data_IF_692428912899
#
_entry.id   IF_692428912899
#
_cell.length_a   1.000
_cell.length_b   1.000
_cell.length_c   1.000
_cell.angle_alpha   90.00
_cell.angle_beta   90.00
_cell.angle_gamma   90.00
#
_symmetry.space_group_name_H-M   'P 1'
#
loop_
_entity.id
_entity.type
_entity.pdbx_description
1 polymer ?
#
# COMPACT_ATOMS: atom_id res chain seq x y z
N UNK A 1 -9.13 -16.90 -18.06
CA UNK A 1 -8.92 -18.10 -18.16
C UNK A 1 -7.70 -18.39 -17.16
N UNK A 2 -7.33 -19.74 -16.64
CA UNK A 2 -6.62 -19.95 -16.11
C UNK A 2 -6.18 -20.93 -17.03
N UNK A 3 -4.31 -20.80 -17.29
CA UNK A 3 -3.71 -21.17 -18.19
C UNK A 3 -2.91 -22.33 -17.68
N UNK A 4 -2.64 -22.23 -15.99
CA UNK A 4 -1.85 -23.32 -15.22
C UNK A 4 -1.57 -22.68 -13.82
N UNK A 5 -0.87 -23.40 -13.17
CA UNK A 5 -0.22 -23.50 -11.64
C UNK A 5 1.05 -23.97 -11.73
N UNK A 6 1.82 -23.12 -11.14
CA UNK A 6 3.31 -23.87 -11.03
C UNK A 6 3.88 -23.25 -9.60
N UNK A 7 5.10 -23.93 -8.78
CA UNK A 7 5.49 -23.63 -7.61
C UNK A 7 6.54 -23.22 -7.70
N UNK A 8 7.00 -22.43 -6.86
CA UNK A 8 8.24 -21.89 -6.70
C UNK A 8 8.71 -22.42 -5.36
N UNK A 9 9.79 -23.14 -5.01
CA UNK A 9 10.37 -23.34 -3.91
C UNK A 9 11.62 -22.46 -3.07
N UNK A 10 11.41 -21.84 -2.16
CA UNK A 10 12.32 -21.13 -1.28
C UNK A 10 12.54 -21.72 -0.08
N UNK A 11 13.96 -21.53 0.65
CA UNK A 11 14.15 -21.75 2.29
C UNK A 11 14.42 -20.59 2.95
N UNK A 12 13.78 -20.43 3.71
CA UNK A 12 13.81 -19.51 4.95
C UNK A 12 14.06 -19.90 6.01
N UNK A 13 15.28 -19.53 6.43
CA UNK A 13 15.32 -20.00 8.14
C UNK A 13 15.36 -21.59 8.48
N UNK A 14 16.16 -22.16 7.19
CA UNK A 14 15.37 -23.63 7.19
C UNK A 14 14.29 -24.27 6.95
N UNK A 15 13.48 -23.58 6.57
CA UNK A 15 11.90 -23.80 6.24
C UNK A 15 11.52 -23.96 5.07
N UNK A 16 11.28 -25.11 4.28
CA UNK A 16 10.62 -24.99 3.08
C UNK A 16 9.36 -24.17 2.72
N UNK A 17 9.48 -23.11 1.85
CA UNK A 17 8.38 -22.29 1.99
C UNK A 17 7.71 -22.62 -0.08
N UNK A 18 6.46 -22.40 -0.10
CA UNK A 18 6.31 -22.86 -1.31
C UNK A 18 5.34 -21.58 -2.04
N UNK A 19 5.90 -21.15 -2.88
CA UNK A 19 5.01 -19.80 -3.29
C UNK A 19 4.80 -20.75 -4.71
N UNK A 20 2.74 -20.44 -5.06
CA UNK A 20 2.56 -20.76 -6.30
C UNK A 20 2.19 -19.46 -7.01
N UNK A 21 2.48 -20.02 -8.35
CA UNK A 21 2.09 -19.30 -9.61
C UNK A 21 1.05 -19.13 -10.37
N UNK A 22 -0.22 -18.38 -10.46
CA UNK A 22 -1.06 -18.57 -11.52
C UNK A 22 -0.64 -17.98 -12.36
N UNK A 23 -1.19 -19.17 -13.29
CA UNK A 23 -1.07 -18.23 -14.94
C UNK A 23 -2.45 -17.90 -15.56
N UNK A 24 -2.61 -16.81 -15.85
CA UNK A 24 -3.53 -15.96 -16.25
C UNK A 24 -3.99 -15.52 -17.54
N UNK A 25 -4.81 -16.10 -18.31
CA UNK A 25 -5.37 -15.33 -19.65
C UNK A 25 -5.69 -14.59 -20.07
N UNK A 26 -6.26 -13.48 -20.69
CA UNK A 26 -7.54 -13.00 -20.81
C UNK A 26 -7.21 -12.43 -22.90
N UNK A 27 -7.63 -12.57 -23.41
CA UNK A 27 -7.81 -12.63 -25.07
C UNK A 27 -6.30 -12.71 -25.12
N UNK A 28 -5.39 -11.67 -25.60
CA UNK A 28 -4.36 -12.09 -26.07
C UNK A 28 -3.38 -11.42 -24.99
N UNK A 29 -3.34 -11.48 -23.47
CA UNK A 29 -2.89 -10.92 -22.65
C UNK A 29 -2.43 -12.19 -21.57
N UNK A 30 -1.42 -12.26 -21.61
CA UNK A 30 -1.20 -12.99 -20.33
C UNK A 30 -0.56 -13.02 -19.30
N UNK A 31 -0.51 -13.08 -17.78
CA UNK A 31 -0.03 -12.61 -16.40
C UNK A 31 0.32 -13.13 -15.54
N UNK A 32 0.87 -13.48 -14.61
CA UNK A 32 0.82 -14.25 -13.08
C UNK A 32 1.57 -13.75 -11.97
N UNK A 33 0.39 -14.61 -11.10
CA UNK A 33 0.62 -13.61 -9.48
C UNK A 33 0.82 -14.39 -8.74
N UNK A 34 1.63 -14.80 -7.92
CA UNK A 34 2.41 -15.52 -7.11
C UNK A 34 2.08 -15.14 -5.46
N UNK A 35 1.68 -16.07 -4.58
CA UNK A 35 0.85 -16.19 -3.29
C UNK A 35 1.64 -17.37 -2.73
N UNK A 36 1.30 -17.65 -1.79
CA UNK A 36 1.13 -18.50 -0.48
C UNK A 36 0.09 -19.27 -0.15
N UNK A 37 0.34 -20.30 -0.12
CA UNK A 37 -1.22 -21.05 0.24
C UNK A 37 -1.91 -20.59 1.27
N UNK A 38 -1.30 -20.05 2.23
CA UNK A 38 -2.24 -19.54 3.23
C UNK A 38 -3.23 -18.10 3.01
N UNK A 39 -2.79 -17.57 1.76
CA UNK A 39 -3.66 -16.65 0.93
C UNK A 39 -4.37 -16.91 -0.03
N UNK A 40 -4.30 -18.00 -0.53
CA UNK A 40 -5.94 -18.84 -1.18
C UNK A 40 -6.75 -19.30 -0.18
N UNK A 41 -6.12 -19.95 1.43
CA UNK A 41 -7.58 -20.01 2.49
C UNK A 41 -7.66 -19.11 3.15
N UNK A 42 -7.08 -17.78 3.35
CA UNK A 42 -7.79 -16.62 3.84
C UNK A 42 -8.95 -15.82 2.39
N UNK A 43 -8.44 -15.93 1.01
CA UNK A 43 -9.42 -15.45 0.53
C UNK A 43 -10.19 -17.03 0.23
N UNK A 44 -10.49 -18.00 0.30
CA UNK A 44 -11.16 -18.61 0.36
C UNK A 44 -12.15 -18.48 1.78
N UNK A 45 -12.04 -17.85 2.64
CA UNK A 45 -12.46 -18.37 4.12
C UNK A 45 -13.54 -16.63 3.75
N UNK A 46 -12.74 -15.77 3.27
CA UNK A 46 -13.79 -14.46 3.24
C UNK A 46 -14.87 -15.25 2.04
N UNK A 47 -14.52 -15.59 1.07
CA UNK A 47 -15.47 -16.41 0.35
C UNK A 47 -16.51 -17.31 0.22
N UNK A 48 -16.09 -17.71 1.54
CA UNK A 48 -17.35 -18.97 2.12
C UNK A 48 -18.06 -18.40 2.66
N UNK A 49 -18.27 -17.08 3.31
CA UNK A 49 -19.24 -16.61 4.05
C UNK A 49 -20.33 -15.69 3.58
N UNK A 50 -19.99 -15.59 2.08
CA UNK A 50 -21.07 -14.74 1.29
C UNK A 50 -21.78 -15.97 0.50
N UNK A 51 -23.31 -15.70 0.16
CA UNK A 51 -24.02 -16.63 -0.44
C UNK A 51 -24.17 -17.62 -1.74
N UNK A 52 -22.93 -16.88 -2.47
CA UNK A 52 -22.67 -16.98 -3.79
C UNK A 52 -21.40 -18.03 -3.87
N UNK A 53 -21.15 -18.32 -2.95
CA UNK A 53 -19.78 -19.48 -2.71
C UNK A 53 -19.86 -20.62 -2.82
N UNK A 54 -21.31 -21.44 -2.73
CA UNK A 54 -21.29 -22.79 -2.19
C UNK A 54 -20.57 -23.92 -2.64
N UNK A 55 -20.12 -23.52 -3.92
CA UNK A 55 -19.49 -24.71 -5.12
C UNK A 55 -17.48 -24.20 -5.14
N UNK A 56 -16.90 -23.18 -4.17
CA UNK A 56 -15.33 -23.53 -3.71
C UNK A 56 -15.10 -24.40 -2.70
N UNK A 57 -14.19 -25.12 -3.22
CA UNK A 57 -13.42 -26.42 -2.29
C UNK A 57 -11.86 -25.62 -1.76
N UNK A 58 -11.23 -25.73 -1.18
CA UNK A 58 -9.72 -25.33 -0.49
C UNK A 58 -9.98 -26.59 0.53
N UNK A 59 -8.81 -27.25 0.24
CA UNK A 59 -8.16 -28.04 1.64
C UNK A 59 -7.64 -27.63 2.78
N UNK A 60 -7.97 -27.56 4.05
CA UNK A 60 -7.54 -27.23 5.40
C UNK A 60 -5.85 -27.22 5.62
N UNK A 61 -5.11 -26.66 6.07
CA UNK A 61 -3.63 -26.43 6.58
C UNK A 61 -3.68 -27.95 6.90
N UNK A 62 -4.04 -28.79 7.21
CA UNK A 62 -4.24 -30.12 8.06
C UNK A 62 -2.82 -30.82 7.70
N UNK A 63 -1.71 -31.92 8.24
CA UNK A 63 -0.88 -32.52 7.45
C UNK A 63 -1.14 -33.44 6.61
N UNK A 64 -2.58 -34.37 7.15
CA UNK A 64 -3.28 -34.95 6.13
C UNK A 64 -3.37 -34.70 4.78
N UNK A 65 -3.41 -33.05 4.34
CA UNK A 65 -3.18 -32.69 2.75
C UNK A 65 -2.17 -32.70 2.29
N UNK A 66 -1.19 -33.25 2.51
CA UNK A 66 0.25 -33.61 2.48
C UNK A 66 0.61 -34.31 1.07
N UNK A 67 0.06 -35.76 0.68
CA UNK A 67 -0.76 -36.22 -0.53
C UNK A 67 -1.54 -35.40 -1.59
N UNK A 68 -2.13 -34.04 -1.30
CA UNK A 68 -3.19 -33.58 -1.98
C UNK A 68 -1.80 -33.02 -3.19
N UNK A 69 -2.16 -33.02 -4.64
CA UNK A 69 -1.40 -32.22 -5.93
C UNK A 69 -2.02 -31.14 -5.48
N UNK A 70 -1.45 -30.28 -4.63
CA UNK A 70 -1.73 -29.26 -3.96
C UNK A 70 -1.86 -28.15 -5.17
N UNK A 71 -0.97 -28.14 -6.78
CA UNK A 71 -1.32 -26.92 -7.65
C UNK A 71 -2.59 -27.60 -8.52
N UNK A 72 -3.00 -28.98 -8.42
CA UNK A 72 -4.46 -29.01 -9.43
C UNK A 72 -5.43 -28.72 -7.84
N UNK A 73 -5.17 -28.70 -7.24
CA UNK A 73 -6.52 -28.12 -5.98
C UNK A 73 -6.65 -26.77 -6.20
N UNK A 74 -5.36 -26.20 -6.28
CA UNK A 74 -5.33 -24.23 -6.72
C UNK A 74 -5.75 -24.08 -7.50
N UNK A 75 -5.74 -24.91 -8.81
CA UNK A 75 -6.25 -25.09 -10.45
C UNK A 75 -7.27 -24.67 -10.32
N UNK A 76 -8.59 -25.67 -9.73
CA UNK A 76 -9.87 -26.31 -9.86
C UNK A 76 -10.43 -25.28 -8.90
N UNK A 77 -10.00 -24.30 -7.91
CA UNK A 77 -10.30 -23.35 -6.92
C UNK A 77 -9.92 -22.19 -7.45
N UNK A 78 -9.25 -21.43 -8.53
CA UNK A 78 -8.68 -20.47 -9.54
C UNK A 78 -9.75 -20.49 -10.94
N UNK A 79 -10.33 -21.96 -11.21
CA UNK A 79 -11.11 -21.95 -12.43
C UNK A 79 -12.24 -21.52 -11.92
N UNK A 80 -12.93 -22.15 -10.92
CA UNK A 80 -14.10 -21.71 -10.41
C UNK A 80 -14.59 -20.72 -10.10
N UNK A 81 -13.52 -20.10 -9.63
CA UNK A 81 -13.38 -18.44 -9.11
C UNK A 81 -13.69 -17.78 -10.33
N UNK A 82 -13.02 -18.12 -11.49
CA UNK A 82 -13.37 -16.90 -12.59
C UNK A 82 -14.13 -17.63 -13.25
N UNK A 83 -15.30 -18.75 -13.38
CA UNK A 83 -16.21 -18.69 -14.20
C UNK A 83 -17.11 -18.35 -13.49
N UNK A 84 -17.42 -18.07 -12.58
CA UNK A 84 -18.46 -17.16 -11.86
C UNK A 84 -18.08 -15.43 -12.25
N UNK A 85 -18.98 -14.51 -12.78
CA UNK A 85 -18.89 -13.09 -13.22
C UNK A 85 -18.71 -12.17 -11.67
N UNK A 86 -19.86 -12.81 -11.08
CA UNK A 86 -20.09 -12.46 -9.55
C UNK A 86 -18.80 -12.39 -8.31
N UNK A 87 -18.32 -13.26 -8.74
CA UNK A 87 -17.14 -13.64 -8.12
C UNK A 87 -15.51 -12.95 -8.68
N UNK A 88 -15.87 -12.05 -10.04
CA UNK A 88 -14.94 -11.54 -10.56
C UNK A 88 -14.64 -9.52 -10.01
N UNK A 89 -16.44 -9.33 -9.76
CA UNK A 89 -16.93 -8.20 -9.16
C UNK A 89 -16.40 -7.55 -7.57
N UNK A 90 -15.91 -9.29 -7.03
CA UNK A 90 -15.72 -9.01 -5.22
C UNK A 90 -14.20 -8.08 -5.51
N UNK A 91 -13.89 -7.27 -5.26
CA UNK A 91 -12.82 -6.36 -4.38
C UNK A 91 -11.68 -7.52 -3.83
N UNK A 92 -11.70 -8.61 -3.20
CA UNK A 92 -10.72 -9.24 -2.84
C UNK A 92 -10.01 -10.16 -3.88
N UNK A 93 -11.15 -10.60 -4.43
CA UNK A 93 -10.77 -11.83 -5.59
C UNK A 93 -10.27 -10.36 -7.02
N UNK A 94 -10.24 -9.73 -7.30
CA UNK A 94 -9.61 -8.41 -8.08
C UNK A 94 -8.34 -8.19 -7.96
N UNK A 95 -8.08 -8.02 -6.35
CA UNK A 95 -7.17 -7.67 -6.00
C UNK A 95 -5.85 -9.22 -5.95
N UNK A 96 -6.75 -10.16 -5.82
CA UNK A 96 -6.24 -11.48 -5.72
C UNK A 96 -5.34 -11.79 -6.61
N UNK A 97 -5.94 -11.72 -7.89
CA UNK A 97 -5.36 -11.93 -9.33
C UNK A 97 -4.95 -11.29 -10.21
N UNK A 98 -4.96 -9.58 -9.23
CA UNK A 98 -4.41 -8.81 -9.84
C UNK A 98 -5.03 -8.21 -11.58
N UNK A 99 -6.28 -8.36 -11.08
CA UNK A 99 -7.01 -8.04 -12.48
C UNK A 99 -7.08 -6.37 -13.14
N UNK A 100 -7.31 -5.99 -12.08
CA UNK A 100 -7.81 -4.67 -12.29
C UNK A 100 -6.06 -3.50 -12.76
N UNK A 101 -4.90 -4.45 -12.80
CA UNK A 101 -3.91 -3.83 -13.13
C UNK A 101 -3.66 -4.57 -14.81
N UNK A 102 -4.27 -5.71 -15.02
CA UNK A 102 -4.25 -6.65 -16.40
C UNK A 102 -5.63 -6.76 -17.37
N UNK A 103 -6.48 -6.57 -16.61
CA UNK A 103 -7.99 -6.81 -16.98
C UNK A 103 -8.16 -5.16 -18.22
N UNK A 104 -7.83 -4.25 -18.05
CA UNK A 104 -7.89 -2.47 -18.40
C UNK A 104 -8.20 -2.74 -19.93
N UNK A 105 -10.29 -3.40 -20.37
CA UNK A 105 -10.88 -2.77 -21.19
C UNK A 105 -11.96 -2.22 -20.09
N UNK A 106 -12.51 -1.21 -19.80
CA UNK A 106 -12.48 0.19 -20.46
C UNK A 106 -12.31 1.60 -19.99
N UNK A 107 -11.30 2.47 -20.89
CA UNK A 107 -11.92 3.79 -20.28
C UNK A 107 -11.37 4.34 -19.07
N UNK A 108 -10.11 4.65 -18.91
CA UNK A 108 -9.58 5.92 -18.95
C UNK A 108 -7.99 5.78 -19.11
N UNK A 109 -7.36 6.59 -19.82
CA UNK A 109 -6.17 6.62 -20.23
C UNK A 109 -5.16 6.65 -18.93
N UNK A 110 -4.33 6.17 -18.80
CA UNK A 110 -3.17 6.29 -18.23
C UNK A 110 -1.92 5.05 -18.91
N UNK A 111 -1.33 5.20 -19.72
CA UNK A 111 -0.16 4.61 -20.05
C UNK A 111 0.48 5.66 -18.77
N UNK A 112 0.63 4.84 -17.75
CA UNK A 112 1.96 4.92 -16.60
C UNK A 112 3.02 4.32 -16.94
N UNK A 113 3.79 4.62 -17.69
CA UNK A 113 5.31 4.33 -16.95
C UNK A 113 5.10 4.60 -15.81
N UNK A 114 5.86 3.32 -14.97
CA UNK A 114 6.25 3.26 -13.77
C UNK A 114 7.20 4.21 -13.24
N UNK A 115 7.50 4.97 -13.86
CA UNK A 115 8.12 6.58 -13.34
C UNK A 115 6.80 7.31 -13.00
N UNK A 116 5.78 7.73 -13.53
CA UNK A 116 4.53 8.04 -13.11
C UNK A 116 3.85 8.46 -11.99
N UNK A 117 4.33 8.62 -10.83
CA UNK A 117 3.28 8.54 -10.07
C UNK A 117 2.39 10.03 -9.62
N UNK A 118 1.18 9.54 -9.81
CA UNK A 118 0.11 10.67 -10.15
C UNK A 118 -0.27 11.10 -8.56
N UNK A 119 0.23 12.66 -8.43
CA UNK A 119 0.11 13.25 -7.35
C UNK A 119 -0.73 13.46 -7.14
N UNK A 120 -2.13 13.68 -7.99
CA UNK A 120 -3.24 14.07 -8.34
C UNK A 120 -3.75 15.71 -7.80
N UNK A 121 -4.91 16.05 -7.97
CA UNK A 121 -4.62 17.43 -7.56
C UNK A 121 -4.01 18.12 -6.67
N UNK A 122 -3.14 17.58 -5.90
CA UNK A 122 -2.19 18.00 -4.81
C UNK A 122 -0.95 18.08 -5.45
N UNK A 123 -0.91 17.84 -6.61
CA UNK A 123 0.26 18.24 -7.44
C UNK A 123 0.30 19.63 -8.32
N UNK A 124 1.41 20.32 -7.50
CA UNK A 124 1.76 21.61 -7.78
C UNK A 124 2.94 21.36 -9.28
N UNK A 125 2.36 21.50 -10.45
CA UNK A 125 3.53 21.42 -11.33
C UNK A 125 4.61 22.25 -11.52
N UNK A 126 4.14 23.76 -10.78
CA UNK A 126 5.48 24.62 -11.10
C UNK A 126 5.93 24.68 -9.90
N UNK A 127 5.44 24.00 -8.97
CA UNK A 127 6.64 24.25 -7.46
C UNK A 127 8.10 23.06 -7.72
N UNK A 128 8.94 23.38 -6.97
CA UNK A 128 10.40 23.02 -7.19
C UNK A 128 10.95 22.98 -6.04
N UNK A 129 12.33 22.41 -5.24
CA UNK A 129 12.86 22.93 -3.92
C UNK A 129 13.80 24.20 -3.97
N UNK A 130 13.36 24.72 -5.42
CA UNK A 130 13.84 25.86 -5.32
C UNK A 130 13.59 26.98 -4.45
N UNK A 131 11.76 26.59 -4.67
CA UNK A 131 11.15 27.38 -3.97
C UNK A 131 11.25 27.62 -2.10
N UNK A 132 12.43 26.61 -1.66
CA UNK A 132 12.62 26.78 -0.44
C UNK A 132 14.20 26.76 -0.11
N UNK A 133 14.54 27.18 1.32
CA UNK A 133 15.42 27.68 1.89
C UNK A 133 15.85 26.12 3.10
N UNK A 134 16.15 25.02 2.74
CA UNK A 134 16.45 23.90 3.65
C UNK A 134 17.36 23.97 4.49
N UNK A 135 16.74 24.48 6.06
CA UNK A 135 17.20 24.73 7.42
C UNK A 135 18.13 23.33 7.41
N UNK A 136 17.24 22.35 8.29
CA UNK A 136 17.86 21.05 8.91
C UNK A 136 17.11 19.74 8.14
N UNK A 137 17.72 18.90 8.10
CA UNK A 137 16.91 17.21 8.69
C UNK A 137 16.11 17.44 10.23
N UNK A 138 15.08 16.81 9.95
CA UNK A 138 14.30 16.93 11.10
C UNK A 138 13.78 15.36 11.11
N UNK A 139 14.06 14.40 10.22
CA UNK A 139 13.48 13.05 10.20
C UNK A 139 13.97 12.46 9.16
N UNK A 140 14.41 10.86 9.73
CA UNK A 140 14.83 10.15 8.60
C UNK A 140 13.96 8.61 8.66
N UNK A 141 13.35 8.05 7.22
CA UNK A 141 12.94 7.00 7.42
C UNK A 141 13.01 5.98 6.51
N UNK A 142 12.81 4.94 6.24
CA UNK A 142 13.00 3.95 5.45
C UNK A 142 12.86 3.99 3.75
N UNK A 143 12.21 5.10 3.37
CA UNK A 143 12.34 5.60 2.29
C UNK A 143 12.67 7.11 1.51
N UNK A 144 12.90 7.45 2.45
CA UNK A 144 13.48 8.84 2.42
C UNK A 144 14.32 9.99 3.83
N UNK A 145 14.04 11.32 3.94
CA UNK A 145 14.27 12.50 4.79
C UNK A 145 12.95 13.55 4.96
N UNK A 146 12.50 13.67 6.03
CA UNK A 146 11.68 14.86 6.13
C UNK A 146 12.74 16.00 6.81
N UNK A 147 13.03 17.59 5.79
CA UNK A 147 13.68 18.25 6.05
C UNK A 147 12.53 19.88 6.65
N UNK A 148 13.00 20.50 7.70
CA UNK A 148 12.52 21.56 7.78
C UNK A 148 13.58 22.36 6.63
N UNK A 149 12.27 23.80 6.16
CA UNK A 149 12.39 24.40 5.38
C UNK A 149 11.48 25.93 5.42
N UNK A 150 12.10 26.63 4.92
CA UNK A 150 11.40 27.87 4.91
C UNK A 150 10.93 28.30 3.17
N UNK A 151 9.63 28.77 3.11
CA UNK A 151 9.55 28.83 2.04
C UNK A 151 9.33 30.64 1.62
N UNK A 152 10.41 30.64 0.37
CA UNK A 152 11.10 31.61 -0.43
C UNK A 152 9.49 32.74 -0.28
N UNK A 153 8.57 32.52 -0.43
CA UNK A 153 8.06 33.68 -1.10
C UNK A 153 6.87 33.68 0.07
N UNK A 154 6.62 32.72 1.02
CA UNK A 154 5.68 33.08 2.41
C UNK A 154 6.74 33.73 3.40
N UNK A 155 7.60 33.19 3.34
CA UNK A 155 8.52 32.92 5.02
C UNK A 155 8.41 32.46 5.98
N UNK A 156 7.03 31.32 5.70
CA UNK A 156 6.99 30.49 6.66
C UNK A 156 7.81 28.91 6.69
N UNK A 157 7.68 29.01 8.11
CA UNK A 157 8.51 27.21 8.29
C UNK A 157 7.49 26.07 7.85
N UNK A 158 8.18 25.46 7.26
CA UNK A 158 7.53 24.25 6.63
C UNK A 158 8.25 22.36 6.85
N UNK A 159 7.82 21.82 6.95
CA UNK A 159 8.36 20.62 6.36
C UNK A 159 8.18 19.58 5.06
N UNK A 160 9.53 19.11 4.36
CA UNK A 160 9.34 18.93 3.21
C UNK A 160 9.86 17.18 3.69
N UNK A 161 8.98 16.50 3.29
CA UNK A 161 8.89 14.50 2.89
C UNK A 161 9.60 14.67 2.01
N UNK A 162 10.47 13.69 1.55
CA UNK A 162 10.95 14.00 0.42
C UNK A 162 10.88 12.33 0.19
N UNK A 163 10.78 11.59 -0.53
CA UNK A 163 10.57 10.34 -1.15
C UNK A 163 11.60 9.49 -2.47
N UNK A 164 12.39 8.40 -2.21
CA UNK A 164 13.04 8.28 -3.63
C UNK A 164 12.19 7.30 -4.27
N UNK A 165 11.69 7.46 -5.25
CA UNK A 165 10.81 6.73 -5.96
C UNK A 165 11.11 5.84 -6.59
N UNK A 166 12.78 5.41 -6.88
CA UNK A 166 13.03 3.62 -7.30
C UNK A 166 12.82 3.26 -5.60
N UNK A 167 13.36 3.37 -4.39
CA UNK A 167 12.60 3.03 -2.96
C UNK A 167 11.48 2.45 -3.26
N UNK A 168 10.65 3.62 -3.15
CA UNK A 168 9.21 2.72 -3.09
C UNK A 168 8.74 1.86 -3.97
N UNK A 169 9.75 2.53 -5.63
CA UNK A 169 9.25 0.83 -6.03
C UNK A 169 9.50 -0.68 -5.92
N UNK A 170 10.99 -0.42 -5.20
CA UNK A 170 11.51 -1.66 -4.98
C UNK A 170 10.84 -2.62 -4.08
N UNK A 171 10.16 -1.63 -3.12
CA UNK A 171 9.94 -2.13 -1.96
C UNK A 171 8.34 -2.12 -2.35
N UNK A 172 7.64 -2.51 -3.45
CA UNK A 172 6.52 -2.35 -3.78
C UNK A 172 5.08 -1.63 -2.70
N UNK A 173 5.57 -0.27 -2.26
CA UNK A 173 5.36 0.32 -1.44
C UNK A 173 4.45 1.90 -1.83
N UNK A 174 4.31 1.79 -3.56
CA UNK A 174 3.63 2.77 -4.09
C UNK A 174 2.17 2.85 -3.44
N UNK A 175 1.22 1.91 -3.50
CA UNK A 175 -0.11 2.17 -2.97
C UNK A 175 -0.07 2.69 -1.48
N UNK A 176 1.24 2.06 -0.55
CA UNK A 176 0.93 2.79 0.74
C UNK A 176 1.03 4.24 0.71
N UNK A 177 2.03 4.65 0.03
CA UNK A 177 2.68 5.94 -0.48
C UNK A 177 1.52 7.24 -0.82
N UNK A 178 0.40 6.29 -1.86
CA UNK A 178 -0.75 6.82 -2.39
C UNK A 178 -2.04 6.88 -0.84
N UNK A 179 -1.58 5.84 -0.51
CA UNK A 179 -2.75 5.65 0.57
C UNK A 179 -2.43 7.15 1.45
N UNK A 180 -1.40 7.09 2.38
CA UNK A 180 -0.84 7.92 3.10
C UNK A 180 -1.16 9.70 2.47
N UNK A 181 -0.90 9.53 1.37
CA UNK A 181 -1.38 11.13 0.42
C UNK A 181 -2.74 10.94 0.64
N UNK A 182 -3.38 10.41 0.26
CA UNK A 182 -5.14 10.39 0.45
C UNK A 182 -5.43 10.56 1.75
N UNK A 183 -4.62 9.93 2.31
CA UNK A 183 -5.35 10.39 3.62
C UNK A 183 -5.36 12.18 4.23
N UNK A 184 -3.75 12.10 3.94
CA UNK A 184 -3.36 13.86 4.33
C UNK A 184 -4.18 14.20 3.46
N UNK A 185 -4.49 14.25 2.04
CA UNK A 185 -5.39 15.14 1.10
C UNK A 185 -6.95 15.16 2.22
N UNK A 186 -7.42 14.05 2.55
CA UNK A 186 -8.70 13.98 3.27
C UNK A 186 -8.65 14.61 4.84
N UNK A 187 -7.75 14.93 5.31
CA UNK A 187 -7.55 15.38 6.38
C UNK A 187 -8.00 16.59 6.40
N UNK A 188 -9.25 16.87 6.70
CA UNK A 188 -9.96 17.87 6.80
C UNK A 188 -9.08 19.47 7.37
N UNK A 189 -9.38 20.33 7.47
CA UNK A 189 -8.99 21.24 8.48
C UNK A 189 -8.92 21.27 10.10
N UNK A 190 -8.63 19.95 10.25
CA UNK A 190 -8.43 19.45 11.94
C UNK A 190 -7.56 20.33 12.82
N UNK A 191 -7.34 20.47 13.62
CA UNK A 191 -6.65 21.14 14.33
C UNK A 191 -5.30 20.18 15.33
N UNK A 192 -5.70 18.52 14.75
CA UNK A 192 -4.77 17.86 15.48
C UNK A 192 -4.26 16.92 14.45
N UNK A 193 -5.00 17.12 13.07
CA UNK A 193 -4.30 16.35 11.92
C UNK A 193 -3.13 17.34 11.13
N UNK A 194 -2.08 16.76 10.68
CA UNK A 194 -0.96 17.48 9.98
C UNK A 194 -1.48 17.75 8.67
N UNK A 195 -1.51 19.26 8.14
CA UNK A 195 -2.11 19.66 6.43
C UNK A 195 -0.95 19.31 5.93
N UNK A 196 -1.27 18.49 4.62
CA UNK A 196 -0.54 18.69 3.54
C UNK A 196 -0.84 20.08 2.75
N UNK A 197 -0.19 20.82 2.52
CA UNK A 197 -0.39 21.92 1.62
C UNK A 197 -0.43 21.99 0.42
N UNK A 198 0.50 21.07 -0.48
CA UNK A 198 0.88 20.78 -1.47
C UNK A 198 1.97 19.80 -1.73
N UNK A 199 1.91 19.14 -2.91
CA UNK A 199 2.81 18.10 -3.19
C UNK A 199 3.61 17.99 -5.15
N UNK A 200 4.89 17.67 -5.16
CA UNK A 200 5.69 17.83 -6.12
C UNK A 200 6.32 16.86 -6.56
N UNK A 201 6.60 16.83 -7.62
CA UNK A 201 7.71 15.16 -8.32
C UNK A 201 8.86 16.04 -9.02
N UNK A 202 10.02 15.39 -8.93
CA UNK A 202 10.94 15.09 -9.93
C UNK A 202 10.73 14.02 -11.01
N UNK A 203 11.87 13.83 -11.73
CA UNK A 203 12.12 12.65 -11.89
C UNK A 203 12.53 11.53 -11.32
N UNK A 204 13.12 11.45 -10.03
CA UNK A 204 13.21 10.91 -8.82
C UNK A 204 12.81 10.55 -7.59
N UNK A 205 12.32 11.89 -7.19
CA UNK A 205 11.50 12.24 -6.26
C UNK A 205 10.26 12.36 -5.83
N UNK A 206 9.50 11.95 -5.17
CA UNK A 206 8.07 12.79 -4.46
C UNK A 206 8.81 13.50 -3.44
N UNK A 207 7.96 14.89 -3.01
CA UNK A 207 8.07 15.76 -2.44
C UNK A 207 6.64 15.76 -1.90
N UNK A 208 6.54 15.84 -0.41
CA UNK A 208 5.01 16.42 0.02
C UNK A 208 5.60 17.62 1.42
N UNK A 209 4.80 18.81 0.62
CA UNK A 209 4.95 20.01 1.55
C UNK A 209 3.86 20.34 2.54
N UNK A 210 4.47 20.08 4.24
CA UNK A 210 3.97 19.50 5.07
C UNK A 210 3.39 21.22 6.26
N UNK A 211 3.10 20.93 7.19
CA UNK A 211 3.23 22.09 8.21
C UNK A 211 4.28 21.56 9.26
N UNK A 212 5.01 22.64 9.68
CA UNK A 212 6.09 22.00 10.95
C UNK A 212 4.99 22.21 12.22
N UNK A 213 5.43 21.31 12.54
CA UNK A 213 5.36 21.26 14.40
C UNK A 213 6.21 21.04 15.22
N UNK A 214 6.74 22.52 15.94
CA UNK A 214 7.96 22.35 16.60
C UNK A 214 7.98 21.51 18.14
N UNK A 215 7.18 20.53 18.35
CA UNK A 215 6.85 20.19 19.63
C UNK A 215 7.52 18.99 19.57
N UNK A 216 8.27 18.12 18.62
CA UNK A 216 8.68 16.80 18.61
C UNK A 216 7.79 15.59 18.54
N UNK A 217 8.25 14.88 18.63
CA UNK A 217 7.45 13.22 18.92
C UNK A 217 7.17 12.98 20.13
N UNK A 218 5.78 12.71 20.24
CA UNK A 218 5.13 12.39 21.84
C UNK A 218 6.39 10.96 22.54
N UNK A 219 6.92 9.82 21.49
CA UNK A 219 7.76 9.26 22.12
C UNK A 219 8.95 9.62 23.32
N UNK A 220 9.72 10.85 22.27
CA UNK A 220 10.73 11.68 22.89
C UNK A 220 10.26 12.27 23.92
N UNK A 221 8.87 12.81 24.43
CA UNK A 221 8.65 13.52 25.68
C UNK A 221 8.10 12.25 27.07
N UNK A 222 7.90 10.72 26.24
CA UNK A 222 7.34 10.13 27.01
C UNK A 222 8.93 8.94 27.94
N UNK A 223 9.66 9.30 26.99
CA UNK A 223 11.31 8.92 27.21
C UNK A 223 12.00 9.43 28.10
N UNK A 224 11.89 10.87 28.39
CA UNK A 224 12.63 11.66 28.88
C UNK A 224 11.53 11.45 30.42
N UNK A 225 10.04 11.48 30.70
CA UNK A 225 9.27 11.71 31.80
C UNK A 225 9.75 10.01 31.97
N UNK A 226 9.36 9.04 31.43
CA UNK A 226 9.66 7.36 31.76
C UNK A 226 8.19 7.31 31.88
N UNK A 227 6.96 7.78 32.55
CA UNK A 227 5.94 7.74 32.17
C UNK A 227 5.23 9.28 32.07
N UNK A 228 3.80 9.31 31.69
CA UNK A 228 3.04 10.43 32.06
C UNK A 228 1.77 10.31 32.88
N UNK A 229 1.44 11.33 33.24
CA UNK A 229 0.58 11.20 34.25
C UNK A 229 -0.97 10.94 33.65
N UNK A 230 -1.78 10.62 34.51
CA UNK A 230 -2.88 9.86 33.88
C UNK A 230 -3.71 11.10 33.20
N UNK A 231 -3.63 12.84 33.65
CA UNK A 231 -4.60 13.72 33.61
C UNK A 231 -4.22 14.37 31.91
N UNK A 232 -2.67 14.07 31.83
CA UNK A 232 -2.04 14.48 30.79
C UNK A 232 -2.09 13.41 29.41
N UNK A 233 -2.11 11.80 29.92
CA UNK A 233 -2.70 10.79 28.82
C UNK A 233 -4.01 10.85 28.52
N UNK A 234 -5.00 11.30 29.30
CA UNK A 234 -5.73 11.63 28.73
C UNK A 234 -6.03 12.60 27.94
N UNK A 235 -5.78 14.01 27.96
CA UNK A 235 -5.57 14.60 27.32
C UNK A 235 -4.96 14.22 25.68
N UNK A 236 -3.91 13.73 25.68
CA UNK A 236 -3.59 13.73 24.62
C UNK A 236 -4.26 12.35 23.82
N UNK A 237 -4.66 11.53 24.78
CA UNK A 237 -5.59 10.20 24.46
C UNK A 237 -7.28 11.08 23.44
N UNK A 238 -7.76 12.25 24.17
CA UNK A 238 -8.58 12.85 23.70
C UNK A 238 -8.54 13.59 22.61
N UNK A 239 -7.02 14.15 21.93
CA UNK A 239 -6.91 14.27 20.87
C UNK A 239 -6.63 13.71 19.91
N UNK A 240 -6.24 12.48 20.00
CA UNK A 240 -5.77 11.49 19.00
C UNK A 240 -7.18 10.96 18.84
N UNK A 241 -8.47 10.87 20.00
CA UNK A 241 -9.26 10.20 19.64
C UNK A 241 -10.77 10.75 18.77
N UNK A 242 -10.28 12.65 18.46
CA UNK A 242 -10.97 13.31 18.17
C UNK A 242 -10.16 13.33 16.32
N UNK A 243 -9.28 13.16 16.00
CA UNK A 243 -8.53 13.23 14.55
C UNK A 243 -9.18 11.98 13.79
#
# INVERSE_FOLDING_TARGET
SVVGISDRITFINGKRITQFIIHLKVANHEWSVSHYYTEFHTLYMKLKTLKDCTGLQLPGNSLMNIFTNRRKVLYNFITKLISNDLHLTNNDVQVFLDLQNNINLSNITVNQDLNLIDLGQTEDKKASLNDFEIVKTIGEGNFGKVYLAVSRKTNQALAIKVLKKDAVKQRKEVDNVMSERNVLVKSLNHPFLCKLHFSFQSTTKLYFVLDYINGGELFYHIQRERTFTETRTRFYAAQIASA
#
